data_IF_856148504650
#
_entry.id   IF_856148504650
#
_cell.length_a   1.000
_cell.length_b   1.000
_cell.length_c   1.000
_cell.angle_alpha   90.00
_cell.angle_beta   90.00
_cell.angle_gamma   90.00
#
_symmetry.space_group_name_H-M   'P 1'
#
loop_
_entity.id
_entity.type
_entity.pdbx_description
1 polymer ?
#
# COMPACT_ATOMS: atom_id res chain seq x y z
N UNK A 1 14.32 -8.93 -4.21
CA UNK A 1 13.61 -9.14 -3.51
C UNK A 1 12.61 -7.82 -3.72
N UNK A 2 11.48 -7.73 -3.64
CA UNK A 2 10.57 -6.42 -3.83
C UNK A 2 9.82 -6.16 -2.39
N UNK A 3 9.71 -4.85 -2.19
CA UNK A 3 9.54 -4.38 -0.80
C UNK A 3 8.48 -2.97 -1.27
N UNK A 4 7.20 -2.69 -0.57
CA UNK A 4 7.01 -1.19 -0.95
C UNK A 4 6.05 -0.88 0.15
N UNK A 5 5.96 0.26 1.05
CA UNK A 5 5.12 0.43 2.15
C UNK A 5 4.34 2.08 1.53
N UNK A 6 3.33 1.78 2.27
CA UNK A 6 3.10 3.15 1.75
C UNK A 6 2.23 3.57 3.11
N UNK A 7 2.28 4.56 3.60
CA UNK A 7 2.01 5.40 4.59
C UNK A 7 0.27 5.37 4.95
N UNK A 8 -0.73 5.10 6.31
CA UNK A 8 -2.28 5.05 6.10
C UNK A 8 -2.81 6.69 5.82
N UNK A 9 -1.96 7.88 5.70
CA UNK A 9 -2.38 8.39 5.05
C UNK A 9 -2.20 8.90 3.57
N UNK A 10 -1.63 8.51 2.64
CA UNK A 10 -1.48 8.61 1.16
C UNK A 10 -2.72 8.40 0.67
N UNK A 11 -3.49 6.57 1.34
CA UNK A 11 -5.00 6.62 0.45
C UNK A 11 -6.00 7.81 0.54
N UNK A 12 -6.07 8.35 1.72
CA UNK A 12 -6.72 9.25 2.23
C UNK A 12 -6.30 10.59 1.28
N UNK A 13 -5.02 11.07 1.38
CA UNK A 13 -5.06 12.18 0.39
C UNK A 13 -5.47 12.48 -1.28
N UNK A 14 -5.11 10.98 -1.61
CA UNK A 14 -5.43 10.99 -2.94
C UNK A 14 -6.91 9.98 -3.16
N UNK A 15 -7.40 10.07 -2.37
CA UNK A 15 -8.77 9.99 -2.61
C UNK A 15 -9.03 8.32 -2.91
N UNK A 16 -8.24 7.30 -2.44
CA UNK A 16 -8.28 5.80 -3.02
C UNK A 16 -9.12 5.24 -2.33
N UNK A 17 -9.50 3.66 -2.84
CA UNK A 17 -9.98 3.15 -2.22
C UNK A 17 -9.16 2.07 -1.89
N UNK A 18 -9.84 1.05 -1.31
CA UNK A 18 -8.96 0.37 -1.19
C UNK A 18 -8.05 -1.02 -1.79
N UNK A 19 -9.04 -1.05 -3.43
CA UNK A 19 -8.32 -1.63 -4.20
C UNK A 19 -6.93 -0.96 -5.19
N UNK A 20 -7.40 0.18 -5.32
CA UNK A 20 -6.28 1.54 -5.68
C UNK A 20 -5.36 1.50 -4.94
N UNK A 21 -5.33 1.61 -3.45
CA UNK A 21 -4.10 1.35 -2.65
C UNK A 21 -3.50 0.44 -2.40
N UNK A 22 -4.07 -1.02 -3.16
CA UNK A 22 -3.16 -2.34 -3.27
C UNK A 22 -2.70 -2.20 -4.41
N UNK A 23 -3.05 -1.84 -5.21
CA UNK A 23 -2.11 -1.37 -6.48
C UNK A 23 -1.13 -0.58 -7.16
N UNK A 24 -1.53 0.52 -5.69
CA UNK A 24 -0.29 1.89 -5.99
C UNK A 24 0.66 1.00 -5.15
N UNK A 25 0.17 0.41 -4.07
CA UNK A 25 1.51 -0.52 -3.06
C UNK A 25 2.38 -1.73 -3.63
N UNK A 26 1.45 -2.17 -4.43
CA UNK A 26 2.75 -2.88 -5.40
C UNK A 26 3.22 -2.36 -6.49
N UNK A 27 2.68 -1.43 -7.29
CA UNK A 27 3.85 -0.08 -8.20
C UNK A 27 4.94 0.17 -7.24
N UNK A 28 4.92 0.75 -5.97
CA UNK A 28 5.70 1.15 -4.90
C UNK A 28 6.81 -0.01 -4.72
N UNK A 29 5.94 -1.43 -4.32
CA UNK A 29 7.43 -2.13 -4.30
C UNK A 29 8.28 -2.77 -5.68
N UNK A 30 7.51 -1.91 -6.78
CA UNK A 30 8.33 -2.32 -8.28
C UNK A 30 7.52 -3.44 -8.96
N UNK A 31 6.19 -3.85 -8.65
CA UNK A 31 5.83 -5.02 -9.26
C UNK A 31 4.23 -4.52 -9.97
N UNK A 32 3.56 -5.52 -11.00
CA UNK A 32 2.79 -4.92 -11.57
C UNK A 32 1.57 -5.35 -10.63
N UNK A 33 0.44 -4.41 -10.90
CA UNK A 33 -0.96 -3.97 -9.81
C UNK A 33 -1.32 -5.02 -9.44
N UNK A 34 -1.71 -5.73 -10.14
CA UNK A 34 -2.35 -7.13 -9.82
C UNK A 34 -1.42 -8.45 -8.55
N UNK A 35 0.03 -7.57 -8.62
CA UNK A 35 0.73 -8.76 -7.57
C UNK A 35 -0.03 -8.59 -6.42
N UNK A 36 -0.79 -7.93 -5.37
CA UNK A 36 -1.29 -8.02 -4.28
C UNK A 36 -1.89 -9.46 -4.02
N UNK A 37 -2.62 -9.87 -5.38
CA UNK A 37 -3.84 -11.47 -5.86
C UNK A 37 -3.10 -12.52 -6.25
N UNK A 38 -1.73 -12.49 -5.77
CA UNK A 38 -1.04 -13.70 -6.19
C UNK A 38 -0.72 -14.36 -4.59
N UNK A 39 -0.70 -15.57 -5.34
CA UNK A 39 -0.65 -16.85 -3.94
C UNK A 39 0.63 -16.53 -3.20
N UNK A 40 1.53 -15.79 -3.56
CA UNK A 40 2.99 -15.74 -2.70
C UNK A 40 3.26 -14.39 -2.56
N UNK A 41 2.05 -13.59 -2.20
CA UNK A 41 2.50 -12.24 -2.18
C UNK A 41 2.29 -11.85 -0.17
N UNK A 42 3.23 -11.84 -0.02
CA UNK A 42 2.69 -10.90 1.18
C UNK A 42 2.22 -9.78 1.63
N UNK A 43 1.10 -9.85 2.73
CA UNK A 43 0.55 -8.02 2.66
C UNK A 43 0.34 -8.17 4.17
N UNK A 44 0.91 -7.11 5.04
CA UNK A 44 1.03 -6.69 6.14
C UNK A 44 0.37 -5.00 5.83
N UNK A 45 -0.40 -4.89 7.28
CA UNK A 45 -0.98 -3.94 7.59
C UNK A 45 -0.52 -3.04 8.89
N UNK A 46 -0.59 -1.95 9.27
CA UNK A 46 -0.12 -1.07 10.51
C UNK A 46 -0.54 0.27 10.42
N UNK A 47 -1.37 0.88 11.65
CA UNK A 47 -1.51 2.08 11.93
C UNK A 47 -0.23 2.71 12.31
N UNK A 48 -0.91 3.65 12.45
CA UNK A 48 0.19 5.26 12.92
C UNK A 48 -0.51 6.28 13.57
N UNK A 49 0.08 6.80 14.64
CA UNK A 49 -0.43 7.61 15.16
C UNK A 49 0.39 9.16 15.06
N UNK A 50 -0.27 10.43 14.62
CA UNK A 50 0.39 11.26 13.83
C UNK A 50 0.08 12.31 15.12
N UNK A 51 1.49 12.97 15.94
CA UNK A 51 0.73 14.15 16.56
C UNK A 51 1.97 15.34 15.43
N UNK A 52 0.85 16.41 16.16
CA UNK A 52 1.28 17.63 15.44
C UNK A 52 0.94 18.62 16.64
N UNK A 53 1.97 20.14 16.56
CA UNK A 53 1.83 21.14 17.50
C UNK A 53 0.45 21.39 17.80
#
# INVERSE_FOLDING_TARGET
>A
FYRGVLLPQVALEHEWDRETFLKQTCLKAGLPTEAWDAEDADIYIFSAQIFGD
#
